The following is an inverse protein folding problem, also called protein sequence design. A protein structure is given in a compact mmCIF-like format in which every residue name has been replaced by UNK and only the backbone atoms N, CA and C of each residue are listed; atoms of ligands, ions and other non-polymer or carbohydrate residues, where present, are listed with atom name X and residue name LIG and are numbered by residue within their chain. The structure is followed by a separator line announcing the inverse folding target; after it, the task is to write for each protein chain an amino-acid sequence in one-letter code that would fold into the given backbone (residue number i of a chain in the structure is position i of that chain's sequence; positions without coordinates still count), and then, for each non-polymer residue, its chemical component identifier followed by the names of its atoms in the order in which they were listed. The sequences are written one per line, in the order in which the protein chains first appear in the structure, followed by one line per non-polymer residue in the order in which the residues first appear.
data_IF_688797178381
#
_entry.id   IF_688797178381
#
_cell.length_a   1.000
_cell.length_b   1.000
_cell.length_c   1.000
_cell.angle_alpha   90.00
_cell.angle_beta   90.00
_cell.angle_gamma   90.00
#
_symmetry.space_group_name_H-M   'P 1'
#
loop_
_entity.id
_entity.type
_entity.pdbx_description
1 polymer ?
#
# COMPACT_ATOMS: atom_id res chain seq x y z
N UNK A 1 11.72 -4.14 8.69
CA UNK A 1 10.69 -3.90 7.15
C UNK A 1 9.56 -3.36 7.90
N UNK A 2 8.94 -3.04 6.73
CA UNK A 2 7.45 -2.67 6.81
C UNK A 2 6.59 -4.04 7.19
N UNK A 3 6.89 -5.42 6.88
CA UNK A 3 6.16 -6.23 7.30
C UNK A 3 6.50 -6.94 8.91
N UNK A 4 7.29 -6.49 9.34
CA UNK A 4 7.65 -6.85 11.08
C UNK A 4 6.49 -6.06 11.93
N UNK A 5 7.07 -6.42 12.73
CA UNK A 5 5.54 -5.60 13.79
C UNK A 5 5.85 -4.81 14.86
N UNK A 6 7.46 -4.77 15.12
CA UNK A 6 7.92 -3.38 15.71
C UNK A 6 7.78 -2.59 14.77
N UNK A 7 8.11 -2.37 13.89
CA UNK A 7 7.87 -1.30 12.49
C UNK A 7 6.50 -0.88 12.27
N UNK A 8 5.61 -1.81 12.29
CA UNK A 8 4.03 -1.94 11.98
C UNK A 8 3.70 -0.77 13.40
N UNK A 9 3.80 -1.20 14.51
CA UNK A 9 3.43 -0.64 15.98
C UNK A 9 3.77 1.17 15.71
N UNK A 10 5.24 0.62 15.67
CA UNK A 10 5.85 2.12 15.12
C UNK A 10 5.36 3.31 14.74
N UNK A 11 5.32 2.52 13.28
CA UNK A 11 4.03 3.75 12.18
C UNK A 11 3.35 4.10 12.56
N UNK A 12 1.81 2.91 13.26
CA UNK A 12 1.09 2.92 13.69
C UNK A 12 0.56 3.86 15.01
N UNK A 13 1.55 3.68 15.77
CA UNK A 13 1.30 4.46 16.92
C UNK A 13 2.10 6.19 17.41
N UNK A 14 3.06 6.13 16.47
CA UNK A 14 4.24 7.06 16.18
C UNK A 14 4.24 8.03 14.98
N UNK A 15 3.74 7.70 14.44
CA UNK A 15 3.37 8.77 13.11
C UNK A 15 2.06 8.90 12.42
N UNK A 16 2.05 10.12 11.56
CA UNK A 16 1.17 9.94 10.92
C UNK A 16 0.83 9.37 9.82
N UNK A 17 1.39 7.70 9.79
CA UNK A 17 1.06 6.98 8.52
C UNK A 17 -0.85 6.14 8.34
N UNK A 18 -1.46 6.33 9.53
CA UNK A 18 -2.62 6.52 9.15
C UNK A 18 -3.39 7.12 8.54
N UNK A 19 -3.12 8.41 8.74
CA UNK A 19 -3.89 9.40 8.27
C UNK A 19 -3.68 9.97 6.74
N UNK A 20 -2.21 9.32 6.24
CA UNK A 20 -1.04 9.56 5.24
C UNK A 20 -2.50 8.09 4.19
N UNK A 21 -2.12 7.38 5.24
CA UNK A 21 -3.39 6.07 4.38
C UNK A 21 -4.53 6.11 3.92
N UNK A 22 -5.33 6.68 4.96
CA UNK A 22 -6.71 7.49 4.89
C UNK A 22 -7.15 8.12 3.35
N UNK A 23 -6.15 9.11 3.05
CA UNK A 23 -5.94 10.04 2.07
C UNK A 23 -6.13 9.26 0.76
N UNK A 24 -4.65 8.39 1.06
CA UNK A 24 -4.49 7.30 0.10
C UNK A 24 -5.94 6.64 -0.55
N UNK A 25 -6.45 5.62 0.27
CA UNK A 25 -7.44 5.00 -0.04
C UNK A 25 -8.69 5.51 -0.75
N UNK A 26 -8.66 7.12 -0.06
CA UNK A 26 -9.99 8.21 -0.53
C UNK A 26 -9.60 8.38 -2.57
N UNK A 27 -8.10 8.76 -2.71
CA UNK A 27 -7.56 8.72 -3.76
C UNK A 27 -7.60 7.61 -4.96
N UNK A 28 -7.30 6.38 -4.42
CA UNK A 28 -7.36 5.21 -5.12
C UNK A 28 -8.63 4.64 -5.09
N UNK A 29 -9.50 5.04 -4.25
CA UNK A 29 -11.23 3.82 -4.75
C UNK A 29 -11.90 4.91 -5.48
N UNK A 30 -11.44 6.13 -5.53
CA UNK A 30 -12.36 6.82 -6.97
C UNK A 30 -11.61 5.97 -8.37
N UNK A 31 -10.27 5.83 -8.51
CA UNK A 31 -9.74 5.47 -9.50
C UNK A 31 -10.09 4.12 -9.42
N UNK A 32 -10.50 3.01 -8.76
CA UNK A 32 -10.72 1.40 -9.10
C UNK A 32 -12.36 1.59 -9.20
N UNK A 33 -13.14 2.01 -8.44
CA UNK A 33 -14.71 2.28 -8.87
C UNK A 33 -14.35 3.02 -10.24
N UNK A 34 -13.64 3.83 -10.97
CA UNK A 34 -14.35 4.26 -12.45
C UNK A 34 -13.36 3.24 -13.52
N UNK A 35 -12.04 2.38 -13.08
CA UNK A 35 -11.48 2.04 -13.59
C UNK A 35 -12.32 0.23 -13.74
N UNK A 36 -13.02 -0.35 -12.92
CA UNK A 36 -13.67 -1.20 -12.68
C UNK A 36 -14.91 -0.72 -14.03
N UNK A 37 -15.82 0.38 -13.90
CA UNK A 37 -16.93 0.41 -14.82
C UNK A 37 -16.66 1.15 -15.89
N UNK A 38 -15.39 1.37 -16.67
CA UNK A 38 -14.87 1.58 -17.50
C UNK A 38 -14.34 0.55 -18.40
N UNK A 39 -14.23 -1.06 -17.57
CA UNK A 39 -13.48 -2.37 -18.20
C UNK A 39 -11.83 -2.15 -18.32
N UNK A 40 -11.34 -1.42 -17.43
CA UNK A 40 -9.86 -1.44 -17.62
C UNK A 40 -9.53 -2.32 -17.30
N UNK A 41 -8.34 -3.24 -17.43
CA UNK A 41 -7.60 -4.07 -17.50
C UNK A 41 -6.86 -3.81 -16.43
N UNK A 42 -5.80 -2.80 -16.67
CA UNK A 42 -4.89 -3.20 -15.13
C UNK A 42 -4.81 -1.55 -14.59
N UNK A 43 -4.75 -1.37 -13.51
CA UNK A 43 -4.20 0.09 -12.47
C UNK A 43 -3.22 -0.59 -11.55
N UNK A 44 -1.79 0.76 -12.01
CA UNK A 44 -0.55 0.54 -11.07
C UNK A 44 -0.43 1.44 -10.19
N UNK A 45 -0.29 1.12 -9.04
CA UNK A 45 0.48 2.14 -7.82
C UNK A 45 1.67 1.79 -6.91
N UNK A 46 2.65 3.04 -7.10
CA UNK A 46 3.83 2.54 -6.38
C UNK A 46 3.76 3.24 -4.75
N UNK A 47 4.48 2.61 -4.15
CA UNK A 47 4.73 3.56 -3.14
C UNK A 47 6.29 3.62 -2.85
N UNK A 48 6.72 4.52 -2.19
CA UNK A 48 8.59 5.15 -2.43
C UNK A 48 8.74 5.01 -1.31
N UNK A 49 9.82 5.26 -0.50
CA UNK A 49 10.38 5.65 0.85
C UNK A 49 12.07 4.88 0.60
N UNK A 50 12.94 6.32 1.42
CA UNK A 50 14.31 6.55 0.70
C UNK A 50 14.90 5.07 0.53
N UNK A 51 14.91 4.17 1.61
CA UNK A 51 15.26 2.74 1.33
C UNK A 51 14.47 1.44 1.43
N UNK A 52 13.16 1.67 0.58
CA UNK A 52 12.50 1.03 0.03
C UNK A 52 11.83 -0.37 1.06
N UNK A 53 12.14 0.39 2.47
CA UNK A 53 12.00 -1.46 3.38
C UNK A 53 11.12 -0.99 4.04
N UNK A 54 10.18 0.17 4.98
CA UNK A 54 9.79 0.28 5.84
C UNK A 54 8.23 0.91 5.50
N UNK A 55 8.36 2.23 4.96
CA UNK A 55 6.86 3.10 5.11
C UNK A 55 6.31 2.74 3.75
N UNK A 56 7.30 2.27 3.10
CA UNK A 56 6.25 2.04 1.46
C UNK A 56 6.21 0.87 1.25
N UNK A 57 6.88 -0.10 2.29
CA UNK A 57 6.46 -1.52 2.28
C UNK A 57 5.10 -1.69 2.98
N UNK A 58 5.09 -1.18 4.48
CA UNK A 58 3.73 -1.01 4.95
C UNK A 58 2.84 -0.08 4.38
N UNK A 59 2.66 0.87 3.45
CA UNK A 59 1.69 1.38 2.27
C UNK A 59 1.18 -0.13 1.29
N UNK A 60 1.77 0.00 0.71
CA UNK A 60 1.88 -1.54 -0.27
C UNK A 60 0.50 -2.35 0.20
N UNK A 61 1.15 -2.95 1.64
CA UNK A 61 0.95 -4.06 2.31
C UNK A 61 -0.64 -3.49 2.72
N UNK A 62 -0.74 -2.46 3.17
CA UNK A 62 -2.25 -1.73 3.55
C UNK A 62 -3.20 -1.76 2.57
N UNK A 63 -2.92 -0.95 1.57
CA UNK A 63 -3.71 -0.60 0.36
C UNK A 63 -4.42 -2.19 -0.19
N UNK A 64 -3.21 -3.17 -0.47
CA UNK A 64 -3.75 -4.47 -1.37
C UNK A 64 -4.39 -5.03 -0.33
N UNK A 65 -4.11 -4.69 0.60
CA UNK A 65 -5.38 -5.75 2.08
C UNK A 65 -6.86 -4.70 1.78
N UNK A 66 -6.69 -3.40 1.96
CA UNK A 66 -8.31 -2.29 1.10
C UNK A 66 -8.61 -2.54 0.58
N UNK A 67 -7.63 -3.12 -0.80
CA UNK A 67 -8.69 -2.98 -2.14
C UNK A 67 -9.24 -4.68 -2.05
N UNK A 68 -8.57 -5.62 -1.71
CA UNK A 68 -8.69 -7.16 -2.22
C UNK A 68 -10.00 -7.21 -0.84
N UNK A 69 -9.88 -5.99 0.65
CA UNK A 69 -11.63 -6.29 0.95
C UNK A 69 -13.02 -5.62 0.49
N UNK A 70 -12.36 -4.35 0.09
CA UNK A 70 -13.42 -3.47 -0.75
C UNK A 70 -13.91 -3.83 -1.90
N UNK A 71 -13.27 -3.98 -3.07
CA UNK A 71 -13.56 -3.65 -4.39
C UNK A 71 -13.24 -5.61 -4.64
N UNK A 72 -12.35 -6.84 -3.97
CA UNK A 72 -12.70 -7.95 -4.30
C UNK A 72 -11.62 -8.26 -5.46
N UNK A 73 -10.93 -7.10 -6.21
CA UNK A 73 -10.14 -7.39 -7.12
C UNK A 73 -9.11 -8.49 -6.66
N UNK A 74 -8.34 -8.60 -8.07
CA UNK A 74 -7.28 -9.44 -8.16
C UNK A 74 -5.66 -8.64 -7.88
N UNK A 75 -4.98 -8.29 -6.94
CA UNK A 75 -4.24 -7.74 -6.44
C UNK A 75 -2.76 -8.55 -6.59
N UNK A 76 -1.99 -7.85 -7.35
CA UNK A 76 -0.83 -8.53 -7.72
C UNK A 76 -0.05 -7.32 -6.95
N UNK A 77 0.86 -7.51 -5.53
CA UNK A 77 1.87 -7.09 -5.07
C UNK A 77 3.07 -7.46 -4.85
N UNK A 78 3.81 -6.34 -5.67
CA UNK A 78 5.31 -6.36 -5.45
C UNK A 78 5.98 -6.04 -4.45
N UNK A 79 7.18 -5.88 -4.00
CA UNK A 79 8.19 -5.00 -2.57
C UNK A 79 9.27 -5.02 -3.62
N UNK A 80 9.71 -4.04 -4.66
CA UNK A 80 10.93 -3.67 -5.60
C UNK A 80 12.03 -3.78 -4.82
N UNK A 81 12.44 -3.27 -3.72
CA UNK A 81 13.64 -3.20 -3.08
C UNK A 81 13.99 -4.29 -1.97
N UNK A 82 12.82 -5.18 -1.83
CA UNK A 82 13.22 -6.55 -0.85
C UNK A 82 14.99 -7.50 -0.77
N UNK A 83 15.28 -7.30 -1.76
CA UNK A 83 16.85 -7.52 -2.24
C UNK A 83 17.91 -7.03 -1.20
N UNK A 84 17.59 -5.37 -1.43
CA UNK A 84 18.32 -4.78 -0.77
C UNK A 84 18.33 -4.28 0.91
N UNK A 85 17.16 -5.25 1.82
CA UNK A 85 16.52 -4.35 3.31
C UNK A 85 17.79 -5.12 3.52
N UNK A 86 18.30 -4.39 4.80
CA UNK A 86 19.44 -4.49 5.68
C UNK A 86 18.50 -5.54 6.65
N UNK A 87 18.93 -6.33 7.16
CA UNK A 87 18.49 -7.50 8.41
C UNK A 87 18.49 -6.52 10.13
#
# INVERSE_FOLDING_TARGET
SGLDKSVKDFLEQQTDMLTFLNGVFSVVDISVTDYIKRGFASLMINFGCTGGQHRSVYAAEALARHLRNKFKVKVNLNHTNRENWVR
#
